data_IF_597278132832
#
_entry.id   IF_597278132832
#
_cell.length_a   1.000
_cell.length_b   1.000
_cell.length_c   1.000
_cell.angle_alpha   90.00
_cell.angle_beta   90.00
_cell.angle_gamma   90.00
#
_symmetry.space_group_name_H-M   'P 1'
#
loop_
_entity.id
_entity.type
_entity.pdbx_description
1 polymer ?
#
# COMPACT_ATOMS: atom_id res chain seq x y z
N UNK A 1 73.36 -13.00 38.59
CA UNK A 1 72.11 -12.33 39.21
C UNK A 1 71.70 -11.45 38.85
N UNK A 2 70.30 -11.49 38.50
CA UNK A 2 69.32 -10.63 37.09
C UNK A 2 68.26 -11.50 36.86
N UNK A 3 67.14 -10.49 38.02
CA UNK A 3 65.97 -10.82 38.03
C UNK A 3 65.09 -9.80 37.32
N UNK A 4 64.47 -10.90 35.97
CA UNK A 4 63.78 -10.17 35.13
C UNK A 4 61.96 -9.87 35.74
N UNK A 5 61.68 -8.33 35.67
CA UNK A 5 60.06 -8.42 36.27
C UNK A 5 59.35 -8.21 35.11
N UNK A 6 58.61 -9.54 35.10
CA UNK A 6 57.48 -9.44 33.87
C UNK A 6 56.23 -8.64 34.32
N UNK A 7 56.17 -7.79 33.46
CA UNK A 7 55.47 -6.82 33.78
C UNK A 7 53.54 -7.43 33.47
N UNK A 8 52.93 -7.45 33.75
CA UNK A 8 50.99 -7.78 33.51
C UNK A 8 50.57 -6.87 32.42
N UNK A 9 50.42 -7.68 31.33
CA UNK A 9 49.40 -6.95 30.09
C UNK A 9 48.32 -6.15 31.32
N UNK A 10 47.89 -5.19 29.61
CA UNK A 10 47.05 -4.36 30.22
C UNK A 10 45.59 -4.82 29.80
N UNK A 11 44.47 -4.55 31.32
CA UNK A 11 42.68 -4.81 31.39
C UNK A 11 42.20 -4.84 29.91
N UNK A 12 41.54 -5.63 29.28
CA UNK A 12 41.00 -5.60 28.39
C UNK A 12 39.66 -4.52 28.63
N UNK A 13 39.42 -3.53 28.31
CA UNK A 13 38.42 -2.06 28.57
C UNK A 13 37.37 -2.91 27.72
N UNK A 14 36.32 -3.01 28.43
CA UNK A 14 35.03 -3.41 28.16
C UNK A 14 34.63 -2.16 27.44
N UNK A 15 34.14 -2.58 25.85
CA UNK A 15 34.01 -1.43 25.13
C UNK A 15 31.72 -1.91 25.88
N UNK A 16 30.96 -0.65 26.43
CA UNK A 16 29.85 -1.22 26.14
C UNK A 16 29.08 -1.33 24.74
N UNK A 17 28.71 -2.19 24.70
CA UNK A 17 28.01 -2.99 23.38
C UNK A 17 26.49 -2.24 24.27
N UNK A 18 25.86 -1.18 24.46
CA UNK A 18 24.55 -0.57 25.37
C UNK A 18 23.78 -0.34 23.56
N UNK A 19 23.70 -1.16 23.09
CA UNK A 19 23.19 -0.74 21.55
C UNK A 19 22.03 -1.95 21.54
N UNK A 20 21.30 -0.74 22.27
CA UNK A 20 19.77 -1.30 22.38
C UNK A 20 18.83 -3.00 22.27
N UNK A 21 18.79 -3.10 23.08
CA UNK A 21 17.27 -4.49 23.75
C UNK A 21 16.20 -3.39 23.41
N UNK A 22 15.64 -3.59 22.21
CA UNK A 22 14.29 -2.86 21.96
C UNK A 22 13.68 -4.32 22.30
N UNK A 23 12.54 -3.56 22.94
CA UNK A 23 11.90 -4.35 23.32
C UNK A 23 10.97 -4.92 22.11
N UNK A 24 10.38 -6.20 21.98
CA UNK A 24 9.99 -6.73 21.27
C UNK A 24 8.90 -6.09 20.26
N UNK A 25 8.29 -5.37 20.88
CA UNK A 25 7.04 -4.53 20.29
C UNK A 25 7.55 -3.07 19.39
N UNK A 26 8.65 -2.78 19.51
CA UNK A 26 9.39 -1.42 19.49
C UNK A 26 10.08 -2.19 18.12
N UNK A 27 10.63 -3.01 18.06
CA UNK A 27 11.06 -3.43 16.88
C UNK A 27 10.16 -4.36 16.10
N UNK A 28 8.81 -4.58 16.06
CA UNK A 28 7.75 -5.05 15.25
C UNK A 28 7.24 -3.39 14.61
N UNK A 29 6.93 -2.66 16.17
CA UNK A 29 6.56 -0.96 15.59
C UNK A 29 7.37 -0.67 14.54
N UNK A 30 9.06 -0.84 14.60
CA UNK A 30 9.98 -0.13 13.20
C UNK A 30 10.23 -0.84 12.17
N UNK A 31 9.61 -2.12 12.06
CA UNK A 31 10.19 -2.96 10.73
C UNK A 31 8.68 -2.05 10.26
N UNK A 32 7.42 -2.59 10.59
CA UNK A 32 6.30 -1.82 9.95
C UNK A 32 6.51 -0.65 9.29
N UNK A 33 6.83 0.24 10.19
CA UNK A 33 7.16 1.70 9.40
C UNK A 33 8.14 1.55 8.29
N UNK A 34 9.17 1.17 8.48
CA UNK A 34 10.13 0.61 7.27
C UNK A 34 9.57 0.44 6.14
N UNK A 35 8.74 -0.61 6.41
CA UNK A 35 7.97 -1.65 5.53
C UNK A 35 7.27 -0.85 4.64
N UNK A 36 6.72 0.52 5.19
CA UNK A 36 5.48 1.17 4.88
C UNK A 36 6.03 2.57 4.07
N UNK A 37 7.34 2.80 4.53
CA UNK A 37 7.62 4.20 4.49
C UNK A 37 9.03 4.27 4.02
N UNK A 38 9.55 2.94 4.04
CA UNK A 38 11.12 3.26 3.02
C UNK A 38 11.14 2.10 1.33
N UNK A 39 11.69 3.05 0.52
CA UNK A 39 11.25 2.29 -0.69
C UNK A 39 12.68 1.24 -0.97
N UNK A 40 13.46 1.65 -0.16
CA UNK A 40 14.72 0.94 -0.33
C UNK A 40 14.99 -0.66 0.71
N UNK A 41 15.62 -1.25 0.08
CA UNK A 41 15.47 -3.24 0.41
C UNK A 41 15.43 -3.86 -0.36
N UNK A 42 15.12 -4.96 -0.09
CA UNK A 42 14.06 -6.30 -0.12
C UNK A 42 13.12 -6.38 0.87
N UNK A 43 11.89 -7.09 0.42
CA UNK A 43 11.31 -7.73 1.06
C UNK A 43 11.00 -9.58 0.83
N UNK A 44 11.06 -10.18 1.94
CA UNK A 44 10.29 -11.43 2.01
C UNK A 44 9.11 -11.71 1.62
N UNK A 45 8.53 -12.74 0.85
CA UNK A 45 7.00 -12.96 0.48
C UNK A 45 5.83 -12.91 1.70
N UNK A 46 5.98 -13.49 2.84
CA UNK A 46 5.29 -12.88 3.98
C UNK A 46 4.67 -11.59 4.12
N UNK A 47 6.37 -10.91 4.09
CA UNK A 47 6.18 -9.15 4.49
C UNK A 47 5.25 -8.41 3.83
N UNK A 48 5.39 -9.32 2.00
CA UNK A 48 4.31 -8.36 0.99
C UNK A 48 3.15 -8.68 1.42
N UNK A 49 2.94 -9.65 1.58
CA UNK A 49 1.47 -10.08 1.68
C UNK A 49 0.93 -9.81 2.80
N UNK A 50 1.71 -9.44 4.12
CA UNK A 50 1.17 -8.47 5.42
C UNK A 50 1.16 -6.71 4.75
N UNK A 51 1.66 -6.83 4.12
CA UNK A 51 1.76 -5.04 3.71
C UNK A 51 0.57 -4.84 3.11
N UNK A 52 0.83 -5.62 1.96
CA UNK A 52 -0.45 -5.77 0.95
C UNK A 52 -2.01 -5.56 0.97
N UNK A 53 -2.22 -6.54 2.42
CA UNK A 53 -3.63 -7.06 2.97
C UNK A 53 -3.78 -5.95 4.11
N UNK A 54 -3.11 -5.35 4.84
CA UNK A 54 -3.33 -3.92 5.43
C UNK A 54 -3.54 -2.65 4.87
N UNK A 55 -2.40 -2.47 3.53
CA UNK A 55 -3.13 -1.30 2.76
C UNK A 55 -4.46 -1.65 2.34
N UNK A 56 -4.82 -2.83 1.48
CA UNK A 56 -6.29 -2.66 1.20
C UNK A 56 -7.37 -2.76 1.69
N UNK A 57 -7.09 -3.42 3.36
CA UNK A 57 -7.89 -3.27 4.13
C UNK A 57 -8.14 -1.83 4.03
N UNK A 58 -7.05 -1.19 4.82
CA UNK A 58 -7.28 0.29 5.30
C UNK A 58 -8.10 1.28 3.83
N UNK A 59 -7.21 1.10 2.76
CA UNK A 59 -8.07 1.45 1.77
C UNK A 59 -9.52 1.05 1.26
N UNK A 60 -9.80 -0.15 1.81
CA UNK A 60 -11.60 -0.28 1.12
C UNK A 60 -12.41 -0.16 2.68
N UNK A 61 -12.05 0.19 3.69
CA UNK A 61 -12.63 0.81 4.76
C UNK A 61 -12.69 2.65 4.08
N UNK A 62 -11.62 3.47 4.20
CA UNK A 62 -11.76 4.42 3.74
C UNK A 62 -12.43 4.91 2.69
N UNK A 63 -12.34 3.86 1.31
CA UNK A 63 -13.53 4.52 0.57
C UNK A 63 -15.00 4.11 0.90
N UNK A 64 -15.04 3.37 1.72
CA UNK A 64 -16.70 2.99 2.57
C UNK A 64 -17.18 4.27 3.31
N UNK A 65 -15.76 4.70 3.91
CA UNK A 65 -16.29 6.02 4.74
C UNK A 65 -16.68 7.17 4.00
N UNK A 66 -16.14 6.68 2.75
CA UNK A 66 -16.05 8.70 1.83
C UNK A 66 -17.41 8.27 0.79
N UNK A 67 -17.75 7.50 0.72
CA UNK A 67 -19.36 6.65 0.16
C UNK A 67 -20.43 7.08 0.81
N UNK A 68 -20.38 6.41 2.02
CA UNK A 68 -21.34 6.33 2.68
C UNK A 68 -21.40 7.68 3.81
N UNK A 69 -20.60 8.56 4.29
CA UNK A 69 -20.57 9.24 5.11
C UNK A 69 -19.93 10.73 4.48
N UNK A 70 -21.00 11.10 3.21
CA UNK A 70 -20.62 12.38 2.75
C UNK A 70 -20.26 13.90 2.90
N UNK A 71 -21.59 13.87 3.99
CA UNK A 71 -21.33 15.06 4.96
C UNK A 71 -20.27 15.22 6.13
N UNK A 72 -19.69 14.02 6.22
CA UNK A 72 -18.30 13.76 7.15
C UNK A 72 -17.28 14.42 6.58
N UNK A 73 -17.09 14.28 4.89
CA UNK A 73 -16.19 14.62 4.29
C UNK A 73 -16.06 16.04 3.70
N UNK A 74 -17.23 17.02 3.78
CA UNK A 74 -17.39 18.44 3.52
C UNK A 74 -16.66 19.31 4.77
N UNK A 75 -15.91 18.41 5.59
CA UNK A 75 -15.09 19.22 6.62
C UNK A 75 -13.62 19.09 6.55
N UNK A 76 -12.90 18.97 8.03
CA UNK A 76 -11.48 18.97 7.66
C UNK A 76 -10.83 17.65 7.31
N UNK A 77 -12.01 16.60 7.89
CA UNK A 77 -12.59 14.99 7.22
C UNK A 77 -11.74 14.78 5.93
N UNK A 78 -12.39 15.50 4.94
CA UNK A 78 -12.16 15.37 4.05
C UNK A 78 -10.62 15.68 3.35
N UNK A 79 -9.90 16.75 4.02
CA UNK A 79 -8.20 16.64 3.75
C UNK A 79 -7.93 15.77 4.53
N UNK A 80 -8.17 15.17 5.64
CA UNK A 80 -7.74 13.95 6.36
C UNK A 80 -7.84 12.66 5.59
N UNK A 81 -8.69 12.46 5.14
CA UNK A 81 -8.83 11.73 3.87
C UNK A 81 -8.19 11.51 2.91
N UNK A 82 -7.87 12.84 2.47
CA UNK A 82 -6.83 12.71 0.96
C UNK A 82 -5.85 13.16 1.75
N UNK A 83 -5.00 13.45 2.49
CA UNK A 83 -3.68 12.80 3.01
C UNK A 83 -3.84 11.16 3.35
N UNK A 84 -4.50 10.82 3.98
CA UNK A 84 -4.33 9.42 3.67
C UNK A 84 -4.62 8.44 3.08
N UNK A 85 -4.82 8.79 1.61
CA UNK A 85 -5.19 8.42 0.30
C UNK A 85 -3.34 8.72 -0.10
N UNK A 86 -3.08 9.55 -0.08
CA UNK A 86 -1.37 9.99 -0.14
C UNK A 86 -0.45 9.11 0.30
N UNK A 87 -0.89 9.26 2.12
CA UNK A 87 -0.22 7.62 2.58
C UNK A 87 -0.26 6.60 2.17
N UNK A 88 -1.54 5.91 1.73
CA UNK A 88 -1.48 4.73 1.13
C UNK A 88 -0.83 4.32 0.09
N UNK A 89 -1.11 5.56 -0.86
CA UNK A 89 -0.62 5.47 -2.40
C UNK A 89 0.84 5.01 -2.59
N UNK A 90 1.55 5.91 -1.48
CA UNK A 90 3.15 5.66 -0.92
C UNK A 90 3.93 4.44 -0.50
N UNK A 91 2.88 4.31 0.41
CA UNK A 91 2.80 2.84 0.97
C UNK A 91 2.78 1.82 0.07
N UNK A 92 2.08 1.40 -0.87
CA UNK A 92 1.34 0.77 -2.17
C UNK A 92 2.97 0.50 -3.10
N UNK A 93 3.74 1.99 -3.15
CA UNK A 93 4.63 2.19 -3.70
C UNK A 93 5.88 1.30 -3.05
N UNK A 94 6.16 1.72 -1.92
CA UNK A 94 7.46 1.29 -1.16
C UNK A 94 6.78 -0.42 -1.01
N UNK A 95 5.81 -1.23 -0.73
CA UNK A 95 5.50 -2.57 -0.77
C UNK A 95 6.01 -2.83 -1.97
N UNK A 96 5.53 -2.33 -3.13
CA UNK A 96 5.51 -2.83 -4.58
C UNK A 96 7.06 -2.83 -4.87
N UNK A 97 7.42 -1.83 -4.70
CA UNK A 97 9.08 -1.23 -4.91
C UNK A 97 9.91 -2.61 -4.54
N UNK A 98 9.90 -2.77 -3.17
CA UNK A 98 10.50 -4.08 -2.38
C UNK A 98 10.69 -5.30 -2.79
N UNK A 99 9.15 -5.79 -4.05
CA UNK A 99 8.71 -7.02 -4.46
C UNK A 99 10.04 -7.08 -5.74
N UNK A 100 9.58 -5.75 -6.55
CA UNK A 100 10.52 -6.17 -7.52
C UNK A 100 11.81 -5.76 -7.55
N UNK A 101 12.26 -5.30 -6.53
CA UNK A 101 14.20 -5.59 -5.85
C UNK A 101 13.76 -6.68 -5.87
N UNK A 102 13.18 -7.25 -4.70
CA UNK A 102 13.31 -9.01 -4.63
C UNK A 102 13.65 -9.36 -5.45
N UNK A 103 12.95 -9.20 -6.33
CA UNK A 103 12.63 -10.45 -7.94
C UNK A 103 13.34 -10.04 -8.86
N UNK A 104 15.09 -8.92 -8.83
CA UNK A 104 15.40 -8.31 -9.31
C UNK A 104 15.49 -7.50 -10.55
N UNK A 105 14.27 -6.85 -10.37
CA UNK A 105 14.23 -5.58 -11.45
C UNK A 105 13.82 -3.85 -11.04
N UNK A 106 13.78 -3.42 -11.79
CA UNK A 106 13.42 -2.39 -10.98
C UNK A 106 12.00 -1.65 -10.39
N UNK A 107 12.41 -0.74 -9.38
CA UNK A 107 10.67 -0.51 -8.74
C UNK A 107 9.64 0.30 -9.61
N UNK A 108 10.29 0.79 -10.93
CA UNK A 108 9.66 1.28 -12.11
C UNK A 108 8.59 0.73 -12.30
N UNK A 109 8.47 -1.27 -12.47
CA UNK A 109 7.34 -1.79 -12.80
C UNK A 109 6.11 -1.45 -11.92
N UNK A 110 5.96 -0.48 -11.03
CA UNK A 110 4.90 -0.27 -10.06
C UNK A 110 3.92 0.84 -11.16
N UNK A 111 4.35 1.02 -12.00
CA UNK A 111 3.56 1.76 -12.89
C UNK A 111 2.81 0.87 -13.76
N UNK A 112 3.17 -0.35 -14.48
CA UNK A 112 2.48 -1.62 -15.09
C UNK A 112 1.37 -1.83 -14.11
N UNK A 113 2.05 -2.08 -12.94
CA UNK A 113 0.56 -2.55 -12.04
C UNK A 113 -0.28 -1.54 -11.96
N UNK A 114 -0.22 -0.22 -12.13
CA UNK A 114 -0.91 0.99 -12.10
C UNK A 114 -1.93 0.58 -13.28
N UNK A 115 -1.54 0.62 -14.91
CA UNK A 115 -1.79 0.06 -15.56
C UNK A 115 -2.81 -1.13 -15.79
N UNK A 116 -1.78 -2.09 -15.23
CA UNK A 116 -3.15 -3.10 -15.17
C UNK A 116 -4.43 -2.87 -14.27
N UNK A 117 -4.35 -2.01 -13.09
CA UNK A 117 -5.14 -2.02 -12.60
C UNK A 117 -6.27 -1.49 -13.10
N UNK A 118 -5.86 -0.16 -13.50
CA UNK A 118 -7.10 0.48 -14.26
C UNK A 118 -7.46 -0.26 -15.41
N UNK A 119 -6.87 -1.15 -16.29
CA UNK A 119 -7.79 -2.19 -17.36
C UNK A 119 -8.72 -2.98 -16.80
N UNK A 120 -8.14 -3.54 -15.30
CA UNK A 120 -9.10 -4.34 -14.45
C UNK A 120 -10.20 -3.71 -14.04
N UNK A 121 -10.12 -2.13 -13.84
CA UNK A 121 -11.32 -1.58 -13.12
C UNK A 121 -12.39 -1.14 -14.90
N UNK A 122 -11.74 -0.95 -15.87
CA UNK A 122 -12.47 -0.72 -17.25
C UNK A 122 -13.05 -1.79 -17.47
N UNK A 123 -12.84 -3.24 -17.16
CA UNK A 123 -13.22 -4.64 -17.49
C UNK A 123 -13.85 -5.30 -16.52
N UNK A 124 -13.69 -5.09 -15.55
CA UNK A 124 -15.18 -4.90 -14.30
C UNK A 124 -16.15 -4.28 -14.32
N UNK A 125 -15.65 -2.92 -15.02
CA UNK A 125 -17.25 -1.78 -15.66
C UNK A 125 -17.97 -2.60 -16.17
N UNK A 126 -17.11 -2.82 -17.13
CA UNK A 126 -17.86 -3.15 -18.56
C UNK A 126 -18.17 -4.36 -18.32
N UNK A 127 -18.19 -6.14 -17.79
CA UNK A 127 -19.12 -6.80 -17.32
C UNK A 127 -19.69 -6.85 -16.35
N UNK A 128 -19.53 -5.98 -15.15
CA UNK A 128 -20.59 -5.75 -14.23
C UNK A 128 -21.72 -4.28 -14.15
N UNK A 129 -21.09 -3.22 -14.72
CA UNK A 129 -21.71 -2.36 -15.23
C UNK A 129 -23.17 -2.21 -15.24
N UNK A 130 -23.63 -3.06 -16.38
CA UNK A 130 -24.42 -3.25 -16.80
C UNK A 130 -25.82 -4.22 -15.49
N UNK A 131 -24.94 -4.87 -14.60
CA UNK A 131 -25.92 -5.41 -13.74
C UNK A 131 -26.03 -4.53 -12.73
N UNK A 132 -25.69 -3.65 -12.28
CA UNK A 132 -25.86 -2.52 -11.29
C UNK A 132 -26.48 -1.35 -11.72
N UNK A 133 -26.17 -1.13 -12.92
CA UNK A 133 -26.75 0.32 -13.67
C UNK A 133 -28.04 0.16 -13.76
N UNK A 134 -28.78 -1.44 -14.27
CA UNK A 134 -30.23 -1.09 -14.93
C UNK A 134 -30.46 0.19 -15.49
N UNK A 135 -31.91 0.18 -15.36
CA UNK A 135 -32.64 1.44 -16.10
C UNK A 135 -32.77 2.12 -14.83
N UNK A 136 -31.71 2.61 -13.59
CA UNK A 136 -32.32 3.25 -12.94
C UNK A 136 -30.84 4.32 -12.89
N UNK A 137 -29.85 3.06 -12.58
CA UNK A 137 -28.51 3.90 -13.22
C UNK A 137 -28.27 4.60 -14.37
N UNK A 138 -29.00 4.14 -15.53
CA UNK A 138 -29.10 4.93 -16.91
C UNK A 138 -29.64 6.35 -16.91
N UNK A 139 -30.49 6.04 -15.77
CA UNK A 139 -31.29 7.83 -15.89
C UNK A 139 -30.61 8.68 -15.13
N UNK A 140 -29.99 8.15 -14.19
CA UNK A 140 -28.92 8.95 -13.14
C UNK A 140 -27.85 9.23 -13.97
N UNK A 141 -27.20 8.12 -14.73
CA UNK A 141 -26.56 8.85 -15.95
C UNK A 141 -26.39 10.10 -16.54
N UNK A 142 -27.94 10.08 -16.97
CA UNK A 142 -28.24 11.23 -17.85
C UNK A 142 -28.68 12.48 -17.29
N UNK A 143 -29.07 12.51 -15.67
CA UNK A 143 -29.40 12.90 -14.76
C UNK A 143 -27.85 14.03 -14.56
N UNK A 144 -27.11 13.34 -14.59
CA UNK A 144 -25.48 13.80 -14.23
C UNK A 144 -24.77 14.46 -15.30
N UNK A 145 -25.13 13.86 -16.20
CA UNK A 145 -24.95 14.45 -17.62
C UNK A 145 -25.59 16.15 -18.19
N UNK A 146 -26.85 16.24 -17.55
CA UNK A 146 -27.35 16.99 -18.04
C UNK A 146 -27.13 18.18 -17.02
N UNK A 147 -26.83 17.92 -15.62
CA UNK A 147 -26.74 18.90 -14.53
C UNK A 147 -25.57 19.83 -15.00
N UNK A 148 -24.20 18.67 -15.67
CA UNK A 148 -22.86 18.78 -16.57
C UNK A 148 -23.47 20.23 -17.17
N UNK A 149 -24.01 19.88 -17.70
CA UNK A 149 -24.51 20.59 -19.62
C UNK A 149 -25.19 22.36 -18.88
N UNK A 150 -25.93 22.43 -18.13
CA UNK A 150 -26.26 23.40 -17.61
C UNK A 150 -25.83 24.00 -16.32
N UNK A 151 -24.70 23.51 -15.82
CA UNK A 151 -23.80 23.69 -14.53
C UNK A 151 -24.66 24.16 -13.53
N UNK A 152 -25.93 23.03 -13.13
CA UNK A 152 -26.32 22.78 -12.13
C UNK A 152 -26.30 22.15 -10.88
N UNK A 153 -25.39 22.54 -10.30
CA UNK A 153 -24.91 21.58 -8.87
C UNK A 153 -25.55 20.85 -8.33
N UNK A 154 -27.05 21.63 -8.21
CA UNK A 154 -27.83 20.67 -7.03
C UNK A 154 -28.33 19.41 -7.84
N UNK A 155 -28.46 19.57 -9.20
CA UNK A 155 -28.85 18.57 -9.84
C UNK A 155 -27.60 17.02 -9.95
N UNK A 156 -26.21 17.99 -10.21
CA UNK A 156 -25.36 17.12 -10.24
C UNK A 156 -24.95 16.29 -9.14
N UNK A 157 -24.82 17.04 -7.96
CA UNK A 157 -24.41 16.23 -6.72
C UNK A 157 -26.02 15.44 -6.03
N UNK A 158 -26.95 15.47 -6.27
CA UNK A 158 -27.85 14.48 -6.09
C UNK A 158 -27.75 13.25 -6.79
N UNK A 159 -27.43 13.31 -8.59
CA UNK A 159 -27.96 12.51 -9.20
C UNK A 159 -26.12 11.56 -8.94
N UNK A 160 -24.96 11.91 -8.66
CA UNK A 160 -24.13 11.50 -8.47
C UNK A 160 -23.63 10.99 -7.55
N UNK A 161 -24.72 11.26 -6.26
CA UNK A 161 -24.64 10.39 -4.96
C UNK A 161 -25.23 9.48 -5.11
N UNK A 162 -26.64 9.56 -5.72
CA UNK A 162 -27.29 8.20 -5.81
C UNK A 162 -26.81 7.22 -6.86
N UNK A 163 -25.92 7.59 -7.81
CA UNK A 163 -25.07 6.76 -9.08
C UNK A 163 -24.25 5.98 -8.09
N UNK A 164 -23.38 6.93 -7.26
CA UNK A 164 -22.04 6.07 -6.45
C UNK A 164 -23.10 5.01 -5.33
N UNK A 165 -23.68 5.79 -4.70
CA UNK A 165 -24.29 4.76 -4.29
C UNK A 165 -24.87 3.30 -4.53
N UNK A 166 -25.13 3.69 -5.55
CA UNK A 166 -25.89 2.14 -6.24
C UNK A 166 -24.71 1.32 -7.28
N UNK A 167 -23.54 2.11 -7.58
CA UNK A 167 -22.50 1.65 -7.53
C UNK A 167 -21.45 0.90 -6.66
N UNK A 168 -21.86 1.36 -5.39
CA UNK A 168 -21.11 1.03 -4.10
C UNK A 168 -20.39 -0.37 -4.42
N UNK A 169 -21.33 -1.39 -4.19
CA UNK A 169 -21.06 -2.80 -4.02
C UNK A 169 -19.83 -3.14 -5.12
N UNK A 170 -19.92 -2.33 -6.81
CA UNK A 170 -19.44 -2.81 -7.83
C UNK A 170 -18.04 -2.04 -7.26
N UNK A 171 -17.83 -0.97 -6.75
CA UNK A 171 -16.25 0.15 -6.13
C UNK A 171 -15.72 -1.18 -5.38
N UNK A 172 -16.99 -1.40 -4.00
CA UNK A 172 -16.02 -2.09 -2.95
C UNK A 172 -15.05 -3.43 -3.61
N UNK A 173 -15.72 -3.98 -4.61
CA UNK A 173 -15.51 -5.34 -5.49
C UNK A 173 -14.43 -4.86 -5.96
N UNK A 174 -14.90 -4.13 -7.07
CA UNK A 174 -13.35 -3.27 -7.77
C UNK A 174 -12.08 -3.66 -7.45
N UNK A 175 -12.14 -2.49 -5.73
CA UNK A 175 -11.44 -2.22 -5.17
C UNK A 175 -10.39 -3.50 -4.49
N UNK A 176 -11.70 -4.35 -4.08
CA UNK A 176 -10.81 -5.63 -3.32
C UNK A 176 -10.06 -6.72 -4.73
N UNK A 177 -10.64 -6.49 -6.02
CA UNK A 177 -9.91 -7.70 -6.71
C UNK A 177 -8.89 -6.83 -7.74
N UNK A 178 -8.89 -5.87 -7.17
CA UNK A 178 -7.78 -5.22 -7.58
C UNK A 178 -6.44 -5.31 -7.00
N UNK A 179 -6.66 -4.89 -5.70
CA UNK A 179 -5.37 -5.02 -4.86
C UNK A 179 -5.10 -7.01 -4.80
N UNK A 180 -6.47 -8.05 -4.72
CA UNK A 180 -5.73 -9.25 -4.96
C UNK A 180 -5.05 -9.61 -6.26
N UNK A 181 -5.29 -9.02 -6.98
CA UNK A 181 -5.13 -9.68 -8.66
C UNK A 181 -3.49 -9.55 -8.62
N UNK A 182 -3.15 -7.95 -8.34
CA UNK A 182 -1.77 -6.99 -7.92
C UNK A 182 -1.06 -8.10 -7.39
N UNK A 183 -1.66 -7.57 -6.35
CA UNK A 183 -0.72 -8.91 -4.81
C UNK A 183 -0.78 -9.83 -5.74
N UNK A 184 -1.19 -11.06 -6.02
CA UNK A 184 -1.22 -12.65 -6.84
C UNK A 184 -0.18 -12.34 -8.22
N UNK A 185 -0.40 -11.53 -8.97
CA UNK A 185 1.17 -11.11 -10.28
C UNK A 185 2.29 -11.15 -9.74
N UNK A 186 2.57 -9.75 -8.41
CA UNK A 186 3.48 -9.35 -8.16
C UNK A 186 4.02 -10.27 -7.04
N UNK A 187 3.41 -10.79 -6.10
CA UNK A 187 3.49 -11.77 -4.96
C UNK A 187 4.02 -13.51 -5.51
N UNK A 188 3.81 -13.65 -6.30
CA UNK A 188 4.09 -14.73 -7.55
C UNK A 188 5.53 -14.94 -8.09
N UNK A 189 6.09 -13.23 -8.58
CA UNK A 189 7.00 -13.49 -8.75
C UNK A 189 8.45 -14.21 -8.49
N UNK A 190 9.66 -14.86 -9.02
CA UNK A 190 10.48 -15.76 -8.01
C UNK A 190 11.14 -14.28 -7.59
N UNK A 191 11.84 -14.75 -6.37
CA UNK A 191 12.62 -13.86 -6.16
C UNK A 191 14.23 -14.21 -6.48
N UNK A 192 15.52 -13.09 -6.63
CA UNK A 192 16.81 -13.37 -6.84
C UNK A 192 17.37 -14.30 -6.21
N UNK A 193 17.81 -14.91 -6.17
CA UNK A 193 18.97 -15.81 -5.35
C UNK A 193 20.32 -15.44 -5.11
N UNK A 194 20.73 -14.47 -5.82
CA UNK A 194 21.88 -13.39 -5.87
C UNK A 194 21.46 -12.24 -4.95
N UNK A 195 22.88 -11.69 -4.32
CA UNK A 195 22.73 -10.15 -3.64
C UNK A 195 23.06 -9.59 -4.91
N UNK A 196 21.97 -8.03 -4.28
CA UNK A 196 21.77 -6.86 -5.95
C UNK A 196 21.90 -5.72 -5.15
N UNK A 197 22.25 -4.78 -6.13
CA UNK A 197 22.42 -3.56 -5.66
C UNK A 197 21.02 -3.16 -4.38
N UNK A 198 19.93 -3.56 -3.71
CA UNK A 198 19.21 -3.16 -3.09
C UNK A 198 19.79 -4.10 -1.95
N UNK A 199 20.59 -5.19 -1.95
CA UNK A 199 20.89 -5.75 -0.89
C UNK A 199 21.19 -7.89 -0.77
N UNK A 200 21.21 -8.24 -0.16
CA UNK A 200 21.26 -9.76 0.33
C UNK A 200 19.52 -10.26 0.10
N UNK A 201 19.80 -11.34 -0.27
CA UNK A 201 18.23 -11.94 -0.30
C UNK A 201 17.54 -12.18 0.90
N UNK A 202 15.97 -11.93 1.39
CA UNK A 202 15.29 -11.84 2.85
C UNK A 202 15.53 -12.81 3.14
N UNK A 203 16.17 -13.25 4.84
CA UNK A 203 16.32 -14.32 5.44
C UNK A 203 15.26 -14.16 6.33
N UNK A 204 15.26 -15.20 6.82
CA UNK A 204 14.08 -15.32 8.29
C UNK A 204 14.04 -14.66 8.99
N UNK A 205 15.18 -13.99 9.31
CA UNK A 205 15.69 -12.74 10.76
C UNK A 205 15.05 -11.10 10.19
N UNK A 206 15.41 -10.73 11.19
CA UNK A 206 14.63 -9.25 10.93
C UNK A 206 15.09 -8.25 9.65
N UNK A 207 14.20 -8.14 9.06
CA UNK A 207 15.03 -7.26 7.57
C UNK A 207 15.43 -5.83 7.90
N UNK A 208 16.67 -5.77 7.18
CA UNK A 208 17.89 -4.50 7.23
C UNK A 208 17.64 -3.58 6.32
N UNK A 209 16.96 -2.42 6.47
CA UNK A 209 16.53 -1.75 5.30
C UNK A 209 17.75 -0.65 5.74
N UNK A 210 18.52 -1.01 4.95
CA UNK A 210 19.83 0.08 4.67
C UNK A 210 19.81 1.77 3.70
#
# INVERSE_FOLDING_TARGET
>A
MSARVTALPPMKSWSNSNSQRASRPELCRQAMKDLLFNPNGRIAKRRFWQGVVLVTVVAVIKRGMEIKLPGAMDNGLGIIALLLTVGLVYANICIFAKRFHDAGTSGWWIIAVWFAKFFTFIIMFALFGGLFLGSEGTALLEAVMEGWATADEAQLTQASRRLVDLLFPLIILSYVVNGVLAALVVGSLPSDPAANIHGPPPGDGPETFN
#
